data_IF_667099996326
#
_entry.id   IF_667099996326
#
_cell.length_a   1.000
_cell.length_b   1.000
_cell.length_c   1.000
_cell.angle_alpha   90.00
_cell.angle_beta   90.00
_cell.angle_gamma   90.00
#
_symmetry.space_group_name_H-M   'P 1'
#
loop_
_entity.id
_entity.type
_entity.pdbx_description
1 polymer ?
#
# COMPACT_ATOMS: atom_id res chain seq x y z
N UNK A 1 -0.57 -15.63 -6.57
CA UNK A 1 -0.88 -16.67 -7.73
C UNK A 1 0.41 -17.29 -8.66
N UNK A 2 1.57 -16.10 -9.43
CA UNK A 2 2.47 -16.62 -9.93
C UNK A 2 3.67 -18.03 -8.92
N UNK A 3 3.91 -17.35 -7.56
CA UNK A 3 4.56 -17.96 -6.27
C UNK A 3 4.20 -19.32 -5.98
N UNK A 4 2.80 -19.39 -6.19
CA UNK A 4 1.76 -20.44 -5.64
C UNK A 4 1.68 -21.91 -6.82
N UNK A 5 1.43 -21.20 -8.22
CA UNK A 5 1.08 -22.55 -9.18
C UNK A 5 1.93 -21.87 -10.51
N UNK A 6 2.74 -21.33 -10.58
CA UNK A 6 3.85 -21.55 -11.85
C UNK A 6 3.34 -20.53 -12.79
N UNK A 7 2.13 -20.76 -13.14
CA UNK A 7 1.04 -20.39 -14.06
C UNK A 7 0.44 -19.16 -13.88
N UNK A 8 0.52 -18.12 -14.70
CA UNK A 8 -0.18 -17.14 -14.86
C UNK A 8 -1.59 -16.71 -14.39
N UNK A 9 -2.65 -18.32 -15.92
CA UNK A 9 -3.62 -19.05 -15.20
C UNK A 9 -3.58 -20.35 -14.65
N UNK A 10 -3.94 -20.70 -13.13
CA UNK A 10 -3.67 -22.32 -12.83
C UNK A 10 -4.85 -23.02 -13.64
N UNK A 11 -5.92 -22.04 -13.46
CA UNK A 11 -7.62 -23.19 -13.45
C UNK A 11 -8.76 -22.21 -13.33
N UNK A 12 -9.75 -22.66 -13.53
CA UNK A 12 -11.22 -21.97 -13.35
C UNK A 12 -11.48 -22.26 -12.05
N UNK A 13 -11.39 -22.77 -11.23
CA UNK A 13 -11.85 -22.89 -9.99
C UNK A 13 -11.36 -22.54 -8.62
N UNK A 14 -9.81 -22.17 -8.83
CA UNK A 14 -9.11 -21.01 -7.87
C UNK A 14 -9.57 -20.09 -8.30
N UNK A 15 -9.40 -19.28 -9.32
CA UNK A 15 -10.29 -17.93 -9.65
C UNK A 15 -11.51 -17.56 -9.26
N UNK A 16 -12.24 -18.52 -9.81
CA UNK A 16 -13.80 -18.39 -9.06
C UNK A 16 -13.46 -18.42 -7.19
N UNK A 17 -13.02 -19.38 -6.84
CA UNK A 17 -12.91 -19.13 -5.20
C UNK A 17 -12.38 -17.59 -4.46
N UNK A 18 -11.82 -16.96 -5.62
CA UNK A 18 -10.65 -15.65 -5.06
C UNK A 18 -11.61 -14.81 -4.98
N UNK A 19 -12.52 -15.01 -6.40
CA UNK A 19 -13.51 -14.11 -6.92
C UNK A 19 -14.55 -14.08 -5.37
N UNK A 20 -15.20 -15.05 -5.34
CA UNK A 20 -15.99 -15.42 -4.47
C UNK A 20 -15.64 -14.63 -2.54
N UNK A 21 -14.45 -15.16 -2.73
CA UNK A 21 -14.14 -14.50 -1.70
C UNK A 21 -14.08 -13.38 -1.43
N UNK A 22 -13.39 -12.04 -2.52
CA UNK A 22 -13.18 -10.91 -2.57
C UNK A 22 -14.79 -10.40 -2.33
N UNK A 23 -15.46 -11.00 -3.63
CA UNK A 23 -17.14 -10.60 -3.35
C UNK A 23 -17.76 -10.43 -1.95
N UNK A 24 -17.22 -11.68 -0.91
CA UNK A 24 -18.29 -11.65 -0.08
C UNK A 24 -17.37 -10.47 1.29
N UNK A 25 -16.36 -10.31 1.06
CA UNK A 25 -15.46 -9.23 2.01
C UNK A 25 -16.25 -8.06 1.62
N UNK A 26 -16.24 -8.13 0.33
CA UNK A 26 -17.08 -6.38 -0.08
C UNK A 26 -18.48 -6.08 0.90
N UNK A 27 -19.13 -7.47 0.43
CA UNK A 27 -20.56 -7.45 0.72
C UNK A 27 -20.69 -7.48 2.60
N UNK A 28 -19.87 -7.98 3.58
CA UNK A 28 -19.57 -7.41 4.65
C UNK A 28 -19.22 -6.41 5.22
N UNK A 29 -18.13 -5.87 4.30
CA UNK A 29 -18.00 -4.22 4.42
C UNK A 29 -18.90 -3.81 4.50
N UNK A 30 -19.67 -3.61 3.23
CA UNK A 30 -20.77 -2.90 3.02
C UNK A 30 -21.92 -3.08 3.97
N UNK A 31 -22.59 -3.95 4.87
CA UNK A 31 -23.67 -4.41 5.26
C UNK A 31 -22.89 -3.87 7.31
N UNK A 32 -21.61 -3.67 7.37
CA UNK A 32 -21.40 -3.78 8.80
C UNK A 32 -21.17 -2.20 8.87
N UNK A 33 -20.17 -1.63 8.10
CA UNK A 33 -19.24 -0.41 7.43
C UNK A 33 -19.50 0.51 6.62
N UNK A 34 -20.73 0.81 6.33
CA UNK A 34 -21.23 1.53 5.37
C UNK A 34 -20.68 2.86 5.01
N UNK A 35 -19.25 3.61 6.10
CA UNK A 35 -19.05 4.56 5.64
C UNK A 35 -17.70 4.61 4.81
N UNK A 36 -18.04 4.40 3.31
CA UNK A 36 -17.20 4.79 2.09
C UNK A 36 -15.76 5.75 2.57
N UNK A 37 -16.07 6.97 3.31
CA UNK A 37 -14.79 7.78 3.78
C UNK A 37 -13.80 6.88 4.46
N UNK A 38 -14.04 6.01 5.06
CA UNK A 38 -12.98 5.61 6.48
C UNK A 38 -12.58 4.50 5.64
N UNK A 39 -12.85 3.89 4.61
CA UNK A 39 -12.82 2.51 4.35
C UNK A 39 -11.07 3.14 2.97
N UNK A 40 -11.95 3.98 2.68
CA UNK A 40 -11.00 5.22 1.23
C UNK A 40 -9.28 5.32 2.42
N UNK A 41 -10.31 6.06 3.47
CA UNK A 41 -8.75 6.97 4.64
C UNK A 41 -8.16 5.57 4.83
N UNK A 42 -8.10 4.69 5.48
CA UNK A 42 -7.24 3.70 5.86
C UNK A 42 -6.69 2.67 4.47
N UNK A 43 -7.32 2.52 3.81
CA UNK A 43 -6.58 1.59 2.09
C UNK A 43 -5.61 2.57 1.69
N UNK A 44 -6.32 4.06 1.48
CA UNK A 44 -5.62 5.08 0.93
C UNK A 44 -3.67 5.57 1.65
N UNK A 45 -4.08 5.40 2.95
CA UNK A 45 -2.52 5.51 4.00
C UNK A 45 -1.89 4.53 3.48
N UNK A 46 -2.33 3.36 3.38
CA UNK A 46 -1.49 1.97 3.84
C UNK A 46 -1.03 2.26 2.71
N UNK A 47 -1.96 2.44 0.98
CA UNK A 47 -1.21 2.12 0.20
C UNK A 47 -0.55 3.36 -0.53
N UNK A 48 -0.90 4.30 0.21
CA UNK A 48 0.03 6.04 -0.40
C UNK A 48 1.54 5.42 0.46
N UNK A 49 1.72 5.17 1.58
CA UNK A 49 2.68 4.78 2.27
C UNK A 49 3.55 3.86 1.38
N UNK A 50 2.73 3.03 1.20
CA UNK A 50 3.86 1.58 0.34
C UNK A 50 4.25 2.18 -0.88
N UNK A 51 3.27 2.26 -1.95
CA UNK A 51 3.24 2.31 -3.03
C UNK A 51 3.78 3.82 -3.80
N UNK A 52 3.69 5.16 -3.29
CA UNK A 52 3.25 6.24 -3.49
C UNK A 52 4.97 7.04 -2.29
N UNK A 53 4.85 6.59 -1.41
CA UNK A 53 5.90 7.44 -0.94
C UNK A 53 7.05 6.73 -0.75
N UNK A 54 7.18 5.32 -0.49
CA UNK A 54 8.14 4.29 0.07
C UNK A 54 8.83 3.81 -0.99
N UNK A 55 8.22 3.16 -2.20
CA UNK A 55 8.81 2.62 -3.49
C UNK A 55 9.80 3.72 -3.94
N UNK A 56 8.82 4.84 -4.99
CA UNK A 56 9.77 5.43 -4.97
C UNK A 56 11.19 5.55 -4.73
N UNK A 57 11.18 6.55 -3.28
CA UNK A 57 12.02 6.98 -2.50
C UNK A 57 12.93 5.90 -2.82
N UNK A 58 12.87 4.87 -2.13
CA UNK A 58 13.77 3.86 -1.70
C UNK A 58 14.46 3.19 -3.02
N UNK A 59 13.40 3.19 -4.36
CA UNK A 59 14.14 2.81 -5.51
C UNK A 59 14.91 3.88 -6.36
N UNK A 60 14.83 5.28 -6.16
CA UNK A 60 15.53 6.32 -6.75
C UNK A 60 16.92 6.47 -5.34
N UNK A 61 16.91 5.92 -4.27
CA UNK A 61 18.09 6.10 -3.46
C UNK A 61 19.06 5.13 -3.66
N UNK A 62 18.32 3.85 -3.94
CA UNK A 62 19.20 2.96 -4.34
C UNK A 62 19.70 3.01 -5.86
N UNK A 63 19.13 3.45 -6.73
CA UNK A 63 19.83 4.06 -8.16
C UNK A 63 20.80 5.15 -7.81
N UNK A 64 20.70 5.96 -7.32
CA UNK A 64 21.87 6.92 -7.12
C UNK A 64 23.01 6.78 -5.97
N UNK A 65 22.49 5.64 -5.30
CA UNK A 65 23.65 4.92 -4.43
C UNK A 65 24.84 4.00 -5.37
N UNK A 66 24.42 3.75 -6.14
CA UNK A 66 24.60 2.43 -7.16
C UNK A 66 26.02 3.44 -8.30
N UNK A 67 25.57 4.87 -8.28
CA UNK A 67 25.89 5.80 -8.91
C UNK A 67 26.93 6.35 -8.05
N UNK A 68 27.10 5.82 -7.10
CA UNK A 68 27.85 6.81 -6.20
C UNK A 68 27.67 7.96 -5.83
N UNK A 69 26.49 8.73 -6.52
CA UNK A 69 26.00 10.11 -7.24
C UNK A 69 25.09 10.55 -5.54
N UNK A 70 25.06 9.75 -4.41
CA UNK A 70 24.17 10.31 -3.12
C UNK A 70 24.41 11.58 -2.34
N UNK A 71 24.34 12.84 -3.14
CA UNK A 71 24.03 13.60 -2.20
C UNK A 71 22.91 14.01 -0.53
N UNK A 72 24.30 13.89 -0.26
CA UNK A 72 23.29 14.19 1.86
C UNK A 72 22.10 15.03 1.81
N UNK A 73 21.55 15.61 1.11
CA UNK A 73 20.37 16.54 0.74
C UNK A 73 19.47 15.80 -0.08
N UNK A 74 19.85 15.26 -0.93
CA UNK A 74 18.35 14.54 -1.56
C UNK A 74 18.07 13.24 -0.96
N UNK A 75 18.85 12.63 -0.51
CA UNK A 75 18.57 11.72 0.56
C UNK A 75 18.02 12.08 2.02
N UNK A 76 17.61 13.20 2.62
CA UNK A 76 16.99 13.83 3.92
C UNK A 76 15.98 14.12 3.07
N UNK A 77 15.84 14.63 1.69
CA UNK A 77 14.61 15.47 1.02
C UNK A 77 13.77 13.61 1.16
N UNK A 78 14.16 12.94 0.60
CA UNK A 78 13.12 11.52 0.42
C UNK A 78 13.07 11.13 1.77
N UNK A 79 13.87 10.89 2.59
CA UNK A 79 13.34 10.39 3.87
C UNK A 79 12.97 11.05 4.57
N UNK A 80 12.21 12.61 4.40
CA UNK A 80 11.15 13.30 5.33
C UNK A 80 9.70 13.18 4.15
N UNK A 81 10.18 12.88 2.72
CA UNK A 81 8.69 12.70 2.37
C UNK A 81 8.29 10.87 3.30
N UNK A 82 9.32 10.67 3.03
CA UNK A 82 8.90 8.56 3.59
C UNK A 82 8.02 9.06 5.09
N UNK A 83 8.64 10.29 5.83
CA UNK A 83 7.99 10.14 7.42
C UNK A 83 6.83 10.75 6.72
N UNK A 84 6.60 11.54 6.53
CA UNK A 84 5.27 12.54 6.04
C UNK A 84 4.17 11.48 5.81
N UNK A 85 4.14 10.57 4.98
CA UNK A 85 3.79 9.07 4.15
C UNK A 85 3.30 8.60 5.48
N UNK A 86 4.22 7.98 6.79
CA UNK A 86 4.69 7.54 7.93
C UNK A 86 3.38 7.98 8.95
N UNK A 87 3.27 9.54 9.58
CA UNK A 87 2.79 10.70 10.38
C UNK A 87 1.25 10.27 9.05
N UNK A 88 0.79 10.50 8.37
CA UNK A 88 -0.63 10.28 6.98
C UNK A 88 -0.82 8.95 8.17
N UNK A 89 -0.57 7.63 7.87
CA UNK A 89 -0.64 6.90 8.39
C UNK A 89 -1.25 6.70 9.94
N UNK A 90 -0.44 7.46 10.82
CA UNK A 90 -0.47 7.09 12.35
C UNK A 90 -1.66 8.19 12.18
N UNK A 91 -1.90 9.68 11.74
CA UNK A 91 -2.87 10.55 11.80
C UNK A 91 -4.39 9.62 11.13
N UNK A 92 -4.15 8.45 10.61
CA UNK A 92 -5.73 8.20 9.97
C UNK A 92 -5.98 7.30 11.81
N UNK A 93 -5.49 6.32 12.24
CA UNK A 93 -5.54 5.75 13.60
C UNK A 93 -5.50 6.70 14.76
N UNK A 94 -5.04 8.12 15.08
CA UNK A 94 -5.08 9.09 16.07
C UNK A 94 -6.35 9.97 16.13
N UNK A 95 -6.94 10.16 15.04
CA UNK A 95 -8.31 10.71 14.52
C UNK A 95 -8.96 9.61 14.53
N UNK A 96 -9.33 8.79 14.70
CA UNK A 96 -10.45 7.91 14.47
C UNK A 96 -10.75 6.75 15.88
N UNK A 97 -9.50 6.78 17.04
CA UNK A 97 -9.11 7.00 18.24
C UNK A 97 -10.08 7.40 18.91
N UNK A 98 -10.50 8.75 18.95
CA UNK A 98 -11.06 9.72 19.69
C UNK A 98 -12.97 9.58 19.02
#
# INVERSE_FOLDING_TARGET
MHFLYGSTYPSWKPVFLLNACVLTVCILFNIFIPKVGTIIRYCGAVSGLAFVFTLPCITYMKALHEKKQLTAYNAAIHIFIMILGVCNFISQFLMHAK
#
